data_IF_909823495551
#
_entry.id   IF_909823495551
#
_cell.length_a   1.000
_cell.length_b   1.000
_cell.length_c   1.000
_cell.angle_alpha   90.00
_cell.angle_beta   90.00
_cell.angle_gamma   90.00
#
_symmetry.space_group_name_H-M   'P 1'
#
loop_
_entity.id
_entity.type
_entity.pdbx_description
1 polymer ?
#
# COMPACT_ATOMS: atom_id res chain seq x y z
N UNK A 1 11.42 8.46 15.27
CA UNK A 1 10.39 7.16 14.92
C UNK A 1 9.79 7.60 14.10
N UNK A 2 9.48 6.75 12.28
CA UNK A 2 9.16 7.11 11.54
C UNK A 2 7.40 6.49 11.88
N UNK A 3 6.54 7.74 11.40
CA UNK A 3 5.30 7.42 11.41
C UNK A 3 4.59 7.00 10.36
N UNK A 4 3.72 6.25 10.45
CA UNK A 4 2.71 5.82 9.43
C UNK A 4 2.56 7.06 8.63
N UNK A 5 1.65 8.35 8.69
CA UNK A 5 1.78 9.13 7.82
C UNK A 5 2.79 10.31 6.89
N UNK A 6 4.01 9.56 7.95
CA UNK A 6 5.47 10.02 7.18
C UNK A 6 5.75 9.00 5.92
N UNK A 7 5.38 7.86 6.13
CA UNK A 7 5.73 6.72 5.29
C UNK A 7 5.04 6.72 4.42
N UNK A 8 3.18 7.22 4.33
CA UNK A 8 2.72 7.81 3.30
C UNK A 8 2.97 8.52 2.32
N UNK A 9 3.58 9.72 3.15
CA UNK A 9 4.03 11.04 2.66
C UNK A 9 5.46 10.76 1.62
N UNK A 10 6.30 10.53 1.96
CA UNK A 10 7.46 9.19 1.30
C UNK A 10 7.29 8.70 0.46
N UNK A 11 6.22 7.74 -0.03
CA UNK A 11 5.68 6.47 -0.69
C UNK A 11 5.16 7.79 -1.63
N UNK A 12 4.70 8.72 -1.61
CA UNK A 12 3.69 9.59 -2.71
C UNK A 12 4.80 10.43 -3.15
N UNK A 13 5.87 10.88 -2.68
CA UNK A 13 6.75 11.84 -2.57
C UNK A 13 7.51 10.97 -4.13
N UNK A 14 8.07 9.68 -3.81
CA UNK A 14 8.62 8.87 -4.58
C UNK A 14 7.99 9.04 -6.08
N UNK A 15 6.56 8.40 -5.72
CA UNK A 15 5.20 8.20 -6.78
C UNK A 15 5.90 9.77 -7.99
N UNK A 16 5.66 10.80 -7.35
CA UNK A 16 5.47 11.84 -7.80
C UNK A 16 7.03 12.53 -8.68
N UNK A 17 8.15 12.08 -7.99
CA UNK A 17 9.89 11.77 -8.75
C UNK A 17 9.70 11.23 -9.45
N UNK A 18 9.30 9.89 -9.73
CA UNK A 18 10.09 9.18 -10.25
C UNK A 18 8.41 8.11 -11.32
N UNK A 19 7.82 9.12 -12.02
CA UNK A 19 6.75 8.76 -13.20
C UNK A 19 7.20 7.22 -13.56
N UNK A 20 8.09 6.86 -14.15
CA UNK A 20 8.33 5.97 -14.62
C UNK A 20 8.29 4.23 -14.01
N UNK A 21 7.48 4.38 -12.62
CA UNK A 21 7.34 3.19 -12.18
C UNK A 21 8.20 2.42 -11.60
N UNK A 22 9.04 3.05 -10.30
CA UNK A 22 10.28 2.26 -9.77
C UNK A 22 10.09 1.17 -8.88
N UNK A 23 8.53 1.29 -8.56
CA UNK A 23 7.77 0.29 -7.63
C UNK A 23 6.85 -0.72 -8.37
N UNK A 24 7.33 -2.06 -8.11
CA UNK A 24 6.52 -3.23 -8.54
C UNK A 24 5.16 -3.00 -8.58
N UNK A 25 4.73 -4.09 -9.44
CA UNK A 25 3.08 -4.26 -9.30
C UNK A 25 2.44 -4.65 -7.83
N UNK A 26 3.80 -5.75 -7.70
CA UNK A 26 3.46 -6.21 -6.45
C UNK A 26 3.75 -5.42 -5.13
N UNK A 27 4.37 -4.47 -4.81
CA UNK A 27 4.66 -3.76 -4.16
C UNK A 27 3.47 -2.55 -4.30
N UNK A 28 3.19 -1.85 -4.88
CA UNK A 28 2.01 -1.19 -5.40
C UNK A 28 0.55 -1.82 -4.56
N UNK A 29 0.64 -3.07 -4.64
CA UNK A 29 -0.53 -3.64 -4.07
C UNK A 29 -0.38 -3.99 -2.30
N UNK A 30 0.42 -4.06 -2.10
CA UNK A 30 1.14 -4.50 -0.90
C UNK A 30 1.30 -2.99 0.11
N UNK A 31 1.73 -2.05 -0.74
CA UNK A 31 1.39 -0.31 -0.42
C UNK A 31 -0.03 -0.39 0.32
N UNK A 32 -0.94 -0.11 -0.77
CA UNK A 32 -2.43 -0.42 -0.55
C UNK A 32 -2.87 -1.02 0.27
N UNK A 33 -3.01 -2.17 0.21
CA UNK A 33 -3.77 -3.16 1.41
C UNK A 33 -3.39 -2.35 2.63
N UNK A 34 -2.44 -2.31 3.13
CA UNK A 34 -2.22 -1.61 4.42
C UNK A 34 -2.39 -0.57 4.40
N UNK A 35 -2.06 0.44 3.35
CA UNK A 35 -2.72 1.79 3.32
C UNK A 35 -4.34 1.74 4.01
N UNK A 36 -5.18 0.75 3.66
CA UNK A 36 -6.60 0.91 3.32
C UNK A 36 -7.37 0.61 4.73
N UNK A 37 -6.50 -0.65 4.81
CA UNK A 37 -6.53 -1.14 6.10
C UNK A 37 -6.11 -0.24 7.27
N UNK A 38 -5.26 -0.13 7.49
CA UNK A 38 -4.03 1.00 8.61
C UNK A 38 -5.12 2.50 8.44
N UNK A 39 -5.92 2.67 7.78
CA UNK A 39 -6.67 4.03 7.70
C UNK A 39 -7.72 3.61 8.05
N UNK A 40 -8.31 2.69 8.79
CA UNK A 40 -9.35 1.96 9.12
C UNK A 40 -11.02 2.10 7.58
N UNK A 41 -10.36 2.35 6.57
CA UNK A 41 -11.68 2.08 5.41
C UNK A 41 -11.89 0.76 5.24
N UNK A 42 -13.00 0.46 4.88
CA UNK A 42 -14.11 -0.47 5.20
C UNK A 42 -13.79 -1.38 3.84
N UNK A 43 -13.98 -2.37 3.86
CA UNK A 43 -13.63 -3.30 2.45
C UNK A 43 -14.67 -3.14 1.61
N UNK A 44 -15.71 -2.86 1.79
CA UNK A 44 -17.17 -2.45 0.57
C UNK A 44 -17.55 -4.03 -0.03
N UNK A 45 -18.09 -3.53 -1.02
CA UNK A 45 -18.55 -4.69 -2.16
C UNK A 45 -17.58 -4.79 -3.01
N UNK A 46 -17.71 -6.02 -3.45
CA UNK A 46 -16.30 -6.60 -4.39
C UNK A 46 -16.87 -6.29 -6.07
N UNK A 47 -15.95 -5.44 -6.70
CA UNK A 47 -16.24 -4.30 -8.09
C UNK A 47 -16.68 -5.37 -8.77
N UNK A 48 -17.18 -5.09 -10.14
CA UNK A 48 -17.53 -6.19 -11.30
C UNK A 48 -16.13 -7.09 -11.75
N UNK A 49 -16.67 -8.60 -12.31
CA UNK A 49 -15.62 -9.28 -12.72
C UNK A 49 -15.24 -8.74 -13.37
N UNK A 50 -15.30 -7.16 -14.60
CA UNK A 50 -14.69 -6.79 -15.77
C UNK A 50 -13.58 -5.36 -15.72
N UNK A 51 -13.94 -5.49 -14.02
CA UNK A 51 -13.07 -4.39 -13.58
C UNK A 51 -11.49 -4.80 -12.97
N UNK A 52 -10.56 -5.60 -13.97
CA UNK A 52 -9.48 -6.50 -13.44
C UNK A 52 -8.50 -5.94 -12.22
N UNK A 53 -8.70 -4.41 -12.79
CA UNK A 53 -7.32 -3.59 -11.46
C UNK A 53 -8.30 -3.21 -10.34
N UNK A 54 -9.30 -3.18 -10.72
CA UNK A 54 -10.16 -2.71 -8.76
C UNK A 54 -10.20 -4.25 -8.21
N UNK A 55 -10.66 -5.25 -9.15
CA UNK A 55 -10.87 -6.57 -8.41
C UNK A 55 -9.57 -7.18 -7.80
N UNK A 56 -8.50 -6.57 -8.36
CA UNK A 56 -6.98 -7.16 -7.60
C UNK A 56 -7.08 -6.22 -6.29
N UNK A 57 -7.22 -4.79 -6.35
CA UNK A 57 -6.73 -3.98 -5.07
C UNK A 57 -8.22 -4.62 -4.24
N UNK A 58 -9.19 -4.81 -4.73
CA UNK A 58 -10.01 -5.30 -3.26
C UNK A 58 -9.94 -6.71 -2.90
N UNK A 59 -9.06 -7.80 -3.52
CA UNK A 59 -8.68 -8.86 -3.29
C UNK A 59 -7.60 -8.69 -1.74
N UNK A 60 -6.66 -7.46 -2.24
CA UNK A 60 -5.82 -7.28 -1.65
C UNK A 60 -5.95 -6.71 -0.41
N UNK A 61 -7.09 -5.99 -0.26
CA UNK A 61 -7.29 -5.49 0.80
C UNK A 61 -7.91 -6.22 2.08
N UNK A 62 -8.69 -7.32 0.94
CA UNK A 62 -9.85 -8.35 2.00
C UNK A 62 -8.80 -9.04 2.32
N UNK A 63 -6.95 -9.66 1.80
CA UNK A 63 -6.10 -10.14 2.54
C UNK A 63 -5.79 -9.79 3.95
N UNK A 64 -6.06 -8.76 4.01
CA UNK A 64 -5.91 -8.00 5.19
C UNK A 64 -6.67 -7.19 6.35
N UNK A 65 -7.97 -7.52 6.02
CA UNK A 65 -9.43 -7.06 6.81
C UNK A 65 -9.41 -7.65 8.28
N UNK A 66 -8.66 -8.82 8.26
CA UNK A 66 -8.70 -9.31 9.26
C UNK A 66 -7.30 -8.80 10.53
N UNK A 67 -6.43 -7.82 9.94
CA UNK A 67 -6.04 -7.34 10.33
C UNK A 67 -6.73 -5.72 11.36
N UNK A 68 -6.03 -5.30 12.81
CA UNK A 68 -6.28 -4.23 13.35
C UNK A 68 -5.56 -3.28 12.41
N UNK A 69 -5.99 -2.07 12.74
CA UNK A 69 -5.43 -0.64 12.13
C UNK A 69 -4.46 -0.38 12.07
N UNK A 70 -3.90 -0.67 13.81
CA UNK A 70 -2.70 -0.62 13.95
C UNK A 70 -1.61 -1.26 13.17
N UNK A 71 -1.86 -2.66 13.59
CA UNK A 71 -1.46 -3.99 12.64
C UNK A 71 -0.69 -3.64 11.14
N UNK A 72 -1.98 -3.14 10.58
CA UNK A 72 -1.94 -3.16 8.97
C UNK A 72 -0.89 -1.35 9.15
N UNK A 73 -1.07 -0.47 9.97
CA UNK A 73 0.06 0.78 9.99
C UNK A 73 1.44 0.32 10.03
N UNK A 74 1.93 -0.86 10.72
CA UNK A 74 3.15 -1.16 10.99
C UNK A 74 3.75 -1.94 10.13
N UNK A 75 2.85 -2.93 9.38
CA UNK A 75 3.26 -3.43 7.97
C UNK A 75 3.46 -2.50 7.13
N UNK A 76 2.63 -1.56 7.18
CA UNK A 76 3.11 -0.26 5.77
C UNK A 76 4.47 0.67 6.31
N UNK A 77 4.55 0.76 7.02
CA UNK A 77 5.93 1.35 7.83
C UNK A 77 6.92 0.30 6.88
N UNK A 78 6.74 -1.04 7.36
CA UNK A 78 7.81 -1.91 7.16
C UNK A 78 8.12 -2.36 5.80
N UNK A 79 7.12 -2.47 5.28
CA UNK A 79 6.86 -2.34 3.65
C UNK A 79 7.33 -1.37 2.60
N UNK A 80 7.13 -0.27 3.01
CA UNK A 80 7.30 1.58 2.57
C UNK A 80 9.02 1.87 2.74
N UNK A 81 9.68 1.20 4.03
CA UNK A 81 11.14 1.34 4.47
C UNK A 81 12.19 0.67 3.41
N UNK A 82 11.33 -1.09 3.28
CA UNK A 82 12.19 -1.99 2.06
C UNK A 82 12.13 -1.41 0.34
N UNK A 83 10.77 -0.83 0.35
CA UNK A 83 10.66 -0.21 -1.07
C UNK A 83 11.91 1.48 -1.09
N UNK A 84 11.60 1.77 -0.01
CA UNK A 84 12.67 3.39 -0.30
C UNK A 84 13.93 3.11 -0.03
N UNK A 85 14.18 2.40 0.78
CA UNK A 85 15.90 1.45 0.61
C UNK A 85 16.31 1.16 -0.45
N UNK A 86 15.22 0.32 -1.35
CA UNK A 86 15.52 -0.18 -2.47
C UNK A 86 15.78 0.48 -3.69
N UNK A 87 14.86 1.40 -3.72
CA UNK A 87 15.20 2.83 -4.94
C UNK A 87 16.13 3.94 -4.56
N UNK A 88 16.79 4.00 -2.77
CA UNK A 88 17.91 4.53 -2.81
C UNK A 88 19.15 3.85 -3.18
N UNK A 89 18.95 2.97 -3.10
CA UNK A 89 20.23 1.62 -3.47
C UNK A 89 20.78 1.37 -4.83
N UNK A 90 19.73 2.26 -6.07
CA UNK A 90 20.08 1.93 -7.16
C UNK A 90 20.87 2.97 -7.80
#
# INVERSE_FOLDING_TARGET
>A
MTTFQECVDKVNLLKQSNPNNIISDENKLALYKYYKQGCGISLGKPPSMFQFVEKKKWEAHKSVSHMSQGEAQQQYILTAQTILSECMNT
#
